data_IF_980085642996
#
_entry.id   IF_980085642996
#
_cell.length_a   1.000
_cell.length_b   1.000
_cell.length_c   1.000
_cell.angle_alpha   90.00
_cell.angle_beta   90.00
_cell.angle_gamma   90.00
#
_symmetry.space_group_name_H-M   'P 1'
#
loop_
_entity.id
_entity.type
_entity.pdbx_description
1 polymer ?
#
# COMPACT_ATOMS: atom_id res chain seq x y z
N UNK A 1 14.45 12.95 -4.72
CA UNK A 1 14.52 11.21 -4.65
C UNK A 1 12.99 10.82 -3.40
N UNK A 2 12.04 10.15 -3.74
CA UNK A 2 10.54 10.25 -3.31
C UNK A 2 11.17 8.63 -2.13
N UNK A 3 10.52 8.86 -0.70
CA UNK A 3 10.79 7.89 0.42
C UNK A 3 9.53 8.13 0.73
N UNK A 4 8.90 6.56 0.85
CA UNK A 4 7.52 5.89 1.28
C UNK A 4 7.29 4.89 1.47
N UNK A 5 6.58 4.57 2.40
CA UNK A 5 6.24 3.54 2.64
C UNK A 5 5.32 2.46 1.31
N UNK A 6 5.60 1.12 1.49
CA UNK A 6 4.98 0.15 -0.12
C UNK A 6 4.62 -0.48 0.16
N UNK A 7 3.22 -0.74 -0.03
CA UNK A 7 1.96 -1.94 -0.04
C UNK A 7 2.11 -2.68 -1.40
N UNK A 8 2.49 -3.92 -1.15
CA UNK A 8 2.20 -4.52 -2.45
C UNK A 8 0.82 -4.73 -2.67
N UNK A 9 0.22 -4.63 -3.91
CA UNK A 9 -1.48 -5.14 -4.56
C UNK A 9 -1.45 -6.06 -5.31
N UNK A 10 -1.93 -7.52 -5.16
CA UNK A 10 -2.07 -8.55 -5.30
C UNK A 10 -3.19 -8.85 -6.35
N UNK A 11 -3.93 -9.36 -7.23
CA UNK A 11 -5.03 -9.45 -7.69
C UNK A 11 -6.14 -8.12 -8.18
N UNK A 12 -5.62 -7.37 -7.99
CA UNK A 12 -6.32 -6.11 -8.20
C UNK A 12 -5.74 -4.89 -9.53
N UNK A 13 -6.59 -4.65 -9.93
CA UNK A 13 -6.90 -3.74 -11.22
C UNK A 13 -7.34 -2.04 -10.56
N UNK A 14 -6.25 -0.80 -10.85
CA UNK A 14 -6.54 0.61 -10.31
C UNK A 14 -6.73 1.51 -11.71
N UNK A 15 -7.65 2.29 -11.59
CA UNK A 15 -7.89 3.22 -12.08
C UNK A 15 -7.78 4.63 -11.69
N UNK A 16 -7.60 5.61 -12.47
CA UNK A 16 -7.70 6.81 -11.90
C UNK A 16 -8.74 7.31 -11.29
N UNK A 17 -8.39 8.38 -10.03
CA UNK A 17 -10.08 8.55 -9.29
C UNK A 17 -10.38 7.20 -8.43
N UNK A 18 -10.13 6.14 -8.18
CA UNK A 18 -10.59 5.30 -7.70
C UNK A 18 -10.50 5.02 -6.23
N UNK A 19 -11.84 5.04 -5.27
CA UNK A 19 -11.12 4.76 -3.98
C UNK A 19 -11.63 2.79 -4.08
N UNK A 20 -11.01 2.24 -3.20
CA UNK A 20 -11.35 1.11 -3.19
C UNK A 20 -10.58 0.58 -1.49
N UNK A 21 -11.46 -0.04 -0.84
CA UNK A 21 -10.60 -0.77 0.44
C UNK A 21 -9.46 -1.67 -0.23
N UNK A 22 -8.32 -1.95 0.60
CA UNK A 22 -7.18 -2.94 0.69
C UNK A 22 -7.60 -4.41 1.67
N UNK A 23 -7.05 -5.30 1.50
CA UNK A 23 -6.99 -6.20 2.43
C UNK A 23 -5.38 -6.22 3.21
N UNK A 24 -4.87 -6.27 3.86
CA UNK A 24 -3.23 -6.28 4.22
C UNK A 24 -3.24 -7.94 4.99
N UNK A 25 -2.87 -8.89 4.59
CA UNK A 25 -2.99 -10.07 4.86
C UNK A 25 -1.56 -10.16 6.13
N UNK A 26 -0.35 -9.51 5.53
CA UNK A 26 0.51 -9.82 6.68
C UNK A 26 0.88 -8.27 8.01
N UNK A 27 1.10 -9.20 8.96
CA UNK A 27 0.88 -8.17 10.45
C UNK A 27 2.23 -7.08 10.25
N UNK A 28 3.45 -7.49 9.55
CA UNK A 28 4.30 -6.48 9.13
C UNK A 28 4.20 -5.17 8.92
N UNK A 29 3.00 -5.71 7.20
CA UNK A 29 2.49 -4.86 6.48
C UNK A 29 1.65 -3.87 6.74
N UNK A 30 1.11 -4.50 8.01
CA UNK A 30 -0.50 -3.91 8.36
C UNK A 30 0.46 -2.66 9.66
N UNK A 31 1.68 -2.72 10.49
CA UNK A 31 2.20 -2.29 11.86
C UNK A 31 2.88 -1.16 10.54
N UNK A 32 3.62 -1.39 9.41
CA UNK A 32 4.16 -0.02 8.74
C UNK A 32 3.01 0.68 8.33
N UNK A 33 1.70 0.05 7.82
CA UNK A 33 0.58 1.31 7.12
C UNK A 33 0.40 1.93 8.52
N UNK A 34 0.11 1.68 9.53
CA UNK A 34 -0.11 2.46 10.88
C UNK A 34 0.73 3.48 11.20
N UNK A 35 2.18 2.99 11.64
CA UNK A 35 3.07 3.51 11.35
C UNK A 35 3.00 5.10 10.68
N UNK A 36 3.06 4.96 9.00
CA UNK A 36 3.02 5.93 7.96
C UNK A 36 2.06 6.15 8.23
N UNK A 37 0.71 6.11 8.91
CA UNK A 37 -0.29 6.53 8.95
C UNK A 37 -0.83 7.77 10.09
N UNK A 38 0.29 7.16 11.18
CA UNK A 38 0.81 7.91 12.45
C UNK A 38 1.53 9.07 12.41
N UNK A 39 2.47 8.75 11.52
CA UNK A 39 3.14 10.45 10.49
C UNK A 39 2.52 11.36 9.66
N UNK A 40 1.82 10.78 9.70
CA UNK A 40 1.26 11.65 7.81
C UNK A 40 2.11 11.17 6.96
N UNK A 41 2.37 10.17 7.15
CA UNK A 41 3.50 9.86 5.62
C UNK A 41 2.48 9.61 4.42
N UNK A 42 3.11 9.16 3.20
CA UNK A 42 2.45 8.83 2.02
C UNK A 42 2.86 7.43 2.28
N UNK A 43 1.62 6.47 1.72
CA UNK A 43 1.80 5.18 1.38
C UNK A 43 1.86 5.04 0.31
N UNK A 44 2.29 4.63 -0.79
CA UNK A 44 2.60 4.00 -1.90
C UNK A 44 2.17 2.55 -2.32
N UNK A 45 1.17 2.24 -2.99
CA UNK A 45 0.41 0.85 -3.37
C UNK A 45 1.42 0.81 -4.58
N UNK A 46 2.08 -0.93 -4.76
CA UNK A 46 2.60 -1.13 -6.05
C UNK A 46 2.01 -2.60 -6.59
N UNK A 47 1.74 -2.51 -7.55
CA UNK A 47 1.22 -3.47 -8.36
C UNK A 47 2.34 -4.80 -8.87
N UNK A 48 1.84 -6.31 -8.55
CA UNK A 48 2.76 -6.92 -8.50
C UNK A 48 2.96 -7.67 -9.77
N UNK A 49 3.97 -7.41 -10.92
CA UNK A 49 3.97 -8.27 -12.40
C UNK A 49 4.26 -9.27 -11.66
N UNK A 50 5.29 -9.76 -10.95
CA UNK A 50 5.66 -11.58 -11.07
C UNK A 50 4.92 -11.85 -9.36
N UNK A 51 4.37 -13.03 -9.27
CA UNK A 51 4.13 -13.53 -8.02
C UNK A 51 5.10 -14.65 -7.06
#
# INVERSE_FOLDING_TARGET
>A
MIEAAVLPLRDLVVFPRMVSPIFIGRESSLLAVEEAQRKGQTVIGLTQRDA
#
